data_IF_713989396592
#
_entry.id   IF_713989396592
#
_cell.length_a   1.000
_cell.length_b   1.000
_cell.length_c   1.000
_cell.angle_alpha   90.00
_cell.angle_beta   90.00
_cell.angle_gamma   90.00
#
_symmetry.space_group_name_H-M   'P 1'
#
loop_
_entity.id
_entity.type
_entity.pdbx_description
1 polymer ?
#
# COMPACT_ATOMS: atom_id res chain seq x y z
N UNK A 1 20.11 -13.25 78.70
CA UNK A 1 19.23 -12.41 77.82
C UNK A 1 20.57 -12.05 77.06
N UNK A 2 20.22 -11.83 75.36
CA UNK A 2 20.31 -11.67 74.19
C UNK A 2 21.05 -12.99 73.31
N UNK A 3 19.69 -13.34 72.91
CA UNK A 3 20.02 -14.24 71.41
C UNK A 3 19.28 -14.09 70.56
N UNK A 4 18.28 -13.69 70.16
CA UNK A 4 17.04 -13.32 68.85
C UNK A 4 16.94 -12.00 68.60
N UNK A 5 18.56 -11.69 68.09
CA UNK A 5 17.86 -9.70 67.42
C UNK A 5 18.18 -9.98 66.46
N UNK A 6 19.16 -11.17 66.03
CA UNK A 6 20.34 -11.46 64.05
C UNK A 6 20.12 -12.39 63.29
N UNK A 7 18.50 -12.86 63.43
CA UNK A 7 17.96 -13.75 62.15
C UNK A 7 17.18 -12.74 61.45
N UNK A 8 16.63 -12.03 62.08
CA UNK A 8 15.57 -11.56 61.33
C UNK A 8 16.03 -10.11 60.15
N UNK A 9 17.68 -9.65 60.39
CA UNK A 9 17.89 -8.96 59.42
C UNK A 9 18.11 -9.10 58.25
N UNK A 10 19.18 -10.38 58.09
CA UNK A 10 19.64 -11.35 56.79
C UNK A 10 17.96 -11.61 55.90
N UNK A 11 16.94 -12.05 56.49
CA UNK A 11 16.01 -11.92 55.61
C UNK A 11 14.97 -11.19 54.84
N UNK A 12 15.38 -9.69 54.91
CA UNK A 12 14.76 -8.65 54.41
C UNK A 12 15.43 -8.00 53.06
N UNK A 13 16.96 -8.56 53.62
CA UNK A 13 17.91 -7.86 52.58
C UNK A 13 17.62 -9.07 50.87
N UNK A 14 17.37 -10.16 51.44
CA UNK A 14 17.77 -11.21 49.92
C UNK A 14 16.30 -10.77 48.94
N UNK A 15 14.82 -9.72 49.71
CA UNK A 15 14.04 -9.85 49.08
C UNK A 15 14.01 -8.39 48.18
N UNK A 16 14.40 -7.69 48.88
CA UNK A 16 14.53 -6.26 48.20
C UNK A 16 15.56 -5.97 46.32
N UNK A 17 16.14 -6.87 46.43
CA UNK A 17 17.23 -7.10 45.18
C UNK A 17 16.72 -7.75 44.13
N UNK A 18 15.55 -8.54 44.16
CA UNK A 18 14.81 -9.26 43.21
C UNK A 18 13.41 -8.44 42.37
N UNK A 19 13.18 -7.58 43.13
CA UNK A 19 12.26 -6.93 43.06
C UNK A 19 12.14 -5.43 41.52
N UNK A 20 13.26 -5.50 40.90
CA UNK A 20 13.53 -4.67 39.67
C UNK A 20 14.37 -5.48 38.57
N UNK A 21 13.93 -6.91 38.41
CA UNK A 21 14.56 -6.91 36.97
C UNK A 21 13.72 -6.80 36.15
N UNK A 22 13.50 -5.73 36.12
CA UNK A 22 13.02 -5.36 34.58
C UNK A 22 13.07 -6.82 33.44
N UNK A 23 12.48 -7.98 33.09
CA UNK A 23 13.05 -8.91 32.55
C UNK A 23 13.50 -8.16 31.06
N UNK A 24 14.34 -8.57 30.32
CA UNK A 24 14.62 -7.86 29.15
C UNK A 24 13.80 -8.75 28.18
N UNK A 25 12.96 -8.45 27.93
CA UNK A 25 12.39 -9.59 26.75
C UNK A 25 13.11 -9.26 25.87
N UNK A 26 14.06 -10.32 25.89
CA UNK A 26 14.84 -10.24 24.28
C UNK A 26 13.77 -10.59 22.91
N UNK A 27 13.27 -9.45 22.82
CA UNK A 27 12.76 -10.03 21.43
C UNK A 27 13.69 -10.49 20.34
N UNK A 28 13.26 -11.45 20.51
CA UNK A 28 14.37 -12.76 19.33
C UNK A 28 13.15 -12.13 18.02
N UNK A 29 15.00 -11.82 17.24
CA UNK A 29 14.32 -11.39 15.47
C UNK A 29 13.93 -12.72 15.06
N UNK A 30 12.44 -12.37 14.21
CA UNK A 30 11.74 -13.42 14.18
C UNK A 30 12.45 -14.47 13.01
N UNK A 31 12.41 -15.57 13.26
CA UNK A 31 13.19 -16.72 12.69
C UNK A 31 12.76 -16.81 11.80
N UNK A 32 13.27 -17.26 10.51
CA UNK A 32 12.61 -18.13 9.17
C UNK A 32 11.61 -18.62 8.84
N UNK A 33 10.53 -17.86 8.81
CA UNK A 33 8.80 -18.64 8.06
C UNK A 33 8.90 -20.07 8.58
N UNK A 34 7.88 -20.38 9.83
CA UNK A 34 6.91 -20.60 9.87
C UNK A 34 6.03 -20.58 8.82
N UNK A 35 5.66 -21.95 8.39
CA UNK A 35 4.25 -22.48 7.53
C UNK A 35 3.43 -21.41 7.62
N UNK A 36 2.89 -20.24 6.96
CA UNK A 36 1.77 -19.58 7.26
C UNK A 36 1.07 -19.74 5.60
N UNK A 37 0.75 -21.10 5.05
CA UNK A 37 0.33 -21.09 4.03
C UNK A 37 -0.81 -21.92 4.39
N UNK A 38 -1.58 -22.28 5.55
CA UNK A 38 -2.52 -23.22 5.80
C UNK A 38 -4.04 -22.26 6.22
N UNK A 39 -3.78 -21.01 6.12
CA UNK A 39 -5.14 -19.99 6.15
C UNK A 39 -4.56 -18.81 7.06
N UNK A 40 -5.44 -17.87 7.24
CA UNK A 40 -5.44 -16.17 7.32
C UNK A 40 -5.08 -16.41 9.20
N UNK A 41 -5.57 -17.28 9.82
CA UNK A 41 -5.04 -17.44 11.55
C UNK A 41 -3.65 -17.60 11.37
N UNK A 42 -3.27 -18.70 11.03
CA UNK A 42 -1.53 -19.18 10.74
C UNK A 42 -0.65 -17.90 10.16
N UNK A 43 -1.07 -17.18 8.91
CA UNK A 43 -0.51 -16.02 8.62
C UNK A 43 -0.31 -14.99 9.67
N UNK A 44 -1.38 -14.34 10.13
CA UNK A 44 -1.39 -12.96 11.60
C UNK A 44 -0.43 -13.53 12.34
N UNK A 45 -0.17 -14.81 13.06
CA UNK A 45 0.34 -15.01 14.40
C UNK A 45 2.00 -15.62 13.41
N UNK A 46 2.18 -15.79 12.99
CA UNK A 46 3.43 -15.93 12.17
C UNK A 46 3.70 -15.28 11.67
N UNK A 47 3.29 -13.90 10.73
CA UNK A 47 3.98 -12.72 10.15
C UNK A 47 3.22 -10.94 10.09
N UNK A 48 2.01 -11.26 11.55
CA UNK A 48 1.61 -9.78 11.42
C UNK A 48 1.91 -9.13 12.78
N UNK A 49 2.29 -7.84 12.82
CA UNK A 49 2.85 -7.62 14.39
C UNK A 49 2.37 -5.97 13.87
N UNK A 50 2.27 -5.77 15.42
CA UNK A 50 1.86 -4.34 15.58
C UNK A 50 3.05 -3.21 15.73
N UNK A 51 3.04 -2.07 15.05
CA UNK A 51 4.30 -1.69 15.04
C UNK A 51 3.64 0.33 15.46
N UNK A 52 4.46 0.89 16.37
CA UNK A 52 4.42 2.14 16.89
C UNK A 52 4.33 3.10 15.47
N UNK A 53 3.25 3.77 15.89
CA UNK A 53 2.98 5.42 15.11
C UNK A 53 4.27 6.21 14.83
N UNK A 54 5.07 6.14 15.93
CA UNK A 54 6.21 7.20 15.52
C UNK A 54 7.71 6.46 14.61
N UNK A 55 7.11 5.37 13.98
CA UNK A 55 8.21 4.97 13.17
C UNK A 55 8.47 5.42 12.33
N UNK A 56 9.70 5.63 11.70
CA UNK A 56 9.57 6.51 10.28
C UNK A 56 10.53 5.23 9.24
N UNK A 57 9.38 5.02 8.11
CA UNK A 57 10.18 3.81 6.97
C UNK A 57 10.83 4.74 5.97
N UNK A 58 10.52 6.49 5.89
CA UNK A 58 11.36 7.14 5.24
C UNK A 58 12.90 6.64 5.34
N UNK A 59 13.48 6.65 6.01
CA UNK A 59 14.71 5.62 6.63
C UNK A 59 15.31 4.90 6.12
N UNK A 60 14.39 3.81 5.80
CA UNK A 60 14.90 2.67 4.94
C UNK A 60 15.27 1.54 5.70
N UNK A 61 15.82 1.96 7.15
CA UNK A 61 15.53 0.56 7.92
C UNK A 61 14.50 -0.21 8.10
N UNK A 62 15.13 -1.21 8.42
CA UNK A 62 14.04 -2.20 8.91
C UNK A 62 13.50 -1.75 10.25
N UNK A 63 12.13 -2.05 10.82
CA UNK A 63 11.56 -1.75 12.63
C UNK A 63 12.77 -2.72 13.14
N UNK A 64 13.24 -1.78 14.28
CA UNK A 64 13.87 -1.91 15.37
C UNK A 64 12.86 -3.15 16.37
N UNK A 65 13.40 -3.55 17.27
CA UNK A 65 12.71 -4.47 18.37
C UNK A 65 11.86 -3.53 19.41
N UNK A 66 12.61 -2.09 19.51
CA UNK A 66 11.98 -0.67 20.05
C UNK A 66 10.52 -0.11 19.16
N UNK A 67 10.09 -0.70 17.79
CA UNK A 67 9.58 -0.11 17.18
C UNK A 67 8.29 -1.45 17.17
N UNK A 68 8.16 -2.46 17.15
CA UNK A 68 7.39 -3.70 17.35
C UNK A 68 6.70 -3.78 18.72
N UNK A 69 5.43 -3.53 19.09
CA UNK A 69 4.76 -3.20 20.12
C UNK A 69 3.98 -4.86 20.86
N UNK A 70 4.65 -5.30 20.12
CA UNK A 70 3.98 -6.80 19.94
C UNK A 70 3.50 -7.64 18.87
N UNK A 71 3.00 -8.80 18.53
CA UNK A 71 2.51 -9.69 17.78
C UNK A 71 0.69 -9.14 17.87
N UNK A 72 0.44 -9.18 16.40
CA UNK A 72 -1.55 -9.19 16.75
C UNK A 72 -1.84 -10.74 16.77
N UNK A 73 -2.82 -10.81 17.87
CA UNK A 73 -3.89 -11.49 18.14
C UNK A 73 -4.90 -11.69 18.08
N UNK A 74 -5.68 -12.59 18.78
CA UNK A 74 -7.32 -12.83 18.52
C UNK A 74 -7.98 -12.26 19.14
N UNK A 75 -7.17 -10.99 20.45
CA UNK A 75 -7.89 -10.20 21.53
C UNK A 75 -7.79 -8.90 20.30
N UNK A 76 -7.06 -8.52 19.24
CA UNK A 76 -7.09 -7.54 18.69
C UNK A 76 -8.16 -6.88 17.36
N UNK A 77 -8.83 -5.92 17.48
CA UNK A 77 -9.92 -5.87 16.95
C UNK A 77 -10.11 -6.47 15.17
N UNK A 78 -9.01 -6.09 15.20
CA UNK A 78 -8.49 -6.20 13.30
C UNK A 78 -8.18 -7.42 12.78
N UNK A 79 -7.98 -8.73 14.04
CA UNK A 79 -7.77 -9.94 13.81
C UNK A 79 -8.46 -10.78 12.74
N UNK A 80 -9.34 -10.45 12.79
CA UNK A 80 -10.42 -11.30 11.63
C UNK A 80 -10.51 -10.56 10.09
N UNK A 81 -10.37 -9.51 10.53
CA UNK A 81 -9.81 -8.36 8.85
C UNK A 81 -8.70 -9.13 8.12
N UNK A 82 -7.62 -8.98 9.20
CA UNK A 82 -6.07 -9.47 8.39
C UNK A 82 -6.70 -11.24 7.99
N UNK A 83 -7.38 -11.96 8.97
CA UNK A 83 -7.16 -13.34 8.40
C UNK A 83 -8.42 -13.37 7.52
N UNK A 84 -9.65 -12.72 6.76
CA UNK A 84 -10.16 -12.80 6.30
C UNK A 84 -9.46 -11.93 4.52
N UNK A 85 -8.94 -11.32 4.84
CA UNK A 85 -8.17 -10.44 3.70
C UNK A 85 -7.48 -11.09 3.26
N UNK A 86 -6.16 -12.90 4.11
CA UNK A 86 -5.49 -12.84 3.73
C UNK A 86 -5.59 -14.34 2.86
N UNK A 87 -7.39 -14.89 3.50
CA UNK A 87 -8.34 -16.31 2.92
C UNK A 87 -8.75 -15.64 1.83
N UNK A 88 -8.75 -14.24 1.70
CA UNK A 88 -9.68 -13.62 0.26
C UNK A 88 -8.26 -14.07 -0.91
N UNK A 89 -7.01 -13.71 -0.50
CA UNK A 89 -5.85 -13.24 -1.50
C UNK A 89 -6.20 -14.96 -2.21
N UNK A 90 -5.76 -14.92 -3.65
CA UNK A 90 -5.44 -16.00 -4.32
C UNK A 90 -4.08 -16.79 -4.05
N UNK A 91 -3.67 -17.88 -4.35
CA UNK A 91 -2.38 -18.54 -4.18
C UNK A 91 -1.16 -18.13 -4.33
N UNK A 92 -0.84 -17.71 -4.95
CA UNK A 92 0.64 -17.23 -5.42
C UNK A 92 0.78 -16.10 -4.28
N UNK A 93 -0.62 -15.08 -4.14
CA UNK A 93 -0.21 -13.49 -3.21
C UNK A 93 0.03 -14.05 -1.79
N UNK A 94 -1.05 -15.46 -1.29
CA UNK A 94 -0.52 -16.13 0.20
C UNK A 94 0.78 -15.83 -0.02
N UNK A 95 1.58 -17.16 -1.10
CA UNK A 95 3.28 -17.36 -0.73
C UNK A 95 4.15 -16.21 -1.04
N UNK A 96 3.54 -15.00 -1.62
CA UNK A 96 4.24 -13.70 -1.46
C UNK A 96 4.26 -13.34 -0.02
N UNK A 97 3.02 -12.92 0.33
CA UNK A 97 2.54 -12.47 1.48
C UNK A 97 3.56 -13.28 2.69
N UNK A 98 3.37 -14.87 2.69
CA UNK A 98 4.40 -15.47 3.53
C UNK A 98 6.19 -15.68 3.31
N UNK A 99 6.35 -14.92 2.15
CA UNK A 99 7.71 -14.78 2.26
C UNK A 99 8.45 -13.75 2.72
N UNK A 100 7.53 -12.64 2.79
CA UNK A 100 7.76 -11.52 3.46
C UNK A 100 8.32 -11.30 5.61
N UNK A 101 9.28 -10.85 5.22
CA UNK A 101 9.79 -11.11 6.41
C UNK A 101 8.95 -10.53 8.00
N UNK A 102 7.80 -9.51 7.44
CA UNK A 102 7.01 -8.91 8.47
C UNK A 102 5.99 -8.12 7.51
N UNK A 103 4.85 -8.33 8.25
CA UNK A 103 3.32 -7.58 7.97
C UNK A 103 3.45 -6.75 9.29
N UNK A 104 3.27 -5.22 9.08
CA UNK A 104 3.04 -4.37 10.23
C UNK A 104 1.46 -3.72 9.90
N UNK A 105 1.21 -3.52 11.34
CA UNK A 105 -0.32 -2.85 11.54
C UNK A 105 0.29 -1.46 12.30
N UNK A 106 0.20 -0.71 11.76
CA UNK A 106 0.48 0.79 12.22
C UNK A 106 -0.28 1.44 13.02
N UNK A 107 0.29 1.63 14.20
CA UNK A 107 -0.73 1.82 15.50
C UNK A 107 -0.89 3.41 15.70
N UNK A 108 -1.10 3.82 14.15
CA UNK A 108 -1.75 5.34 14.06
C UNK A 108 -3.15 5.61 14.69
N UNK A 109 -3.27 6.49 15.56
CA UNK A 109 -4.62 7.05 16.07
C UNK A 109 -5.19 8.54 15.28
N UNK A 110 -6.11 8.77 15.45
CA UNK A 110 -6.94 9.66 15.02
C UNK A 110 -7.89 10.31 15.60
N UNK A 111 -7.95 11.51 16.29
CA UNK A 111 -8.71 12.14 17.16
C UNK A 111 -10.14 12.38 16.55
N UNK A 112 -11.20 11.78 17.00
CA UNK A 112 -12.33 11.86 16.10
C UNK A 112 -12.96 10.88 15.25
N UNK A 113 -13.27 11.55 14.00
CA UNK A 113 -13.66 10.54 13.05
C UNK A 113 -12.15 10.81 12.04
N UNK A 114 -11.67 9.70 11.45
CA UNK A 114 -10.62 9.57 11.26
C UNK A 114 -10.83 10.32 9.20
N UNK A 115 -10.03 10.30 8.84
CA UNK A 115 -9.73 11.37 7.66
C UNK A 115 -9.21 10.20 6.56
N UNK A 116 -9.64 10.76 5.08
CA UNK A 116 -8.51 9.44 4.14
C UNK A 116 -7.28 9.80 4.29
N UNK A 117 -6.88 10.69 4.80
CA UNK A 117 -5.18 10.96 5.21
C UNK A 117 -4.86 9.83 6.15
N UNK A 118 -5.87 9.60 7.24
CA UNK A 118 -5.50 8.39 8.32
C UNK A 118 -5.48 7.08 7.93
N UNK A 119 -6.61 6.72 6.77
CA UNK A 119 -6.69 5.20 6.17
C UNK A 119 -5.18 5.10 5.31
N UNK A 120 -5.03 6.00 4.49
CA UNK A 120 -3.70 5.53 3.53
C UNK A 120 -2.91 6.56 3.82
N UNK A 121 -2.48 7.33 4.74
CA UNK A 121 -0.99 7.68 4.86
C UNK A 121 0.36 7.24 5.81
N UNK A 122 -0.41 5.84 6.32
CA UNK A 122 0.39 5.07 7.35
C UNK A 122 0.68 3.52 6.88
N UNK A 123 0.05 3.47 5.94
CA UNK A 123 0.65 2.20 4.85
C UNK A 123 1.83 2.25 3.89
N UNK A 124 2.89 1.19 3.62
CA UNK A 124 4.14 1.25 3.16
C UNK A 124 4.32 -0.44 2.99
N UNK A 125 5.07 -0.11 1.59
CA UNK A 125 6.04 -0.82 1.16
C UNK A 125 7.39 -0.94 1.70
N UNK A 126 8.39 -1.49 2.00
CA UNK A 126 9.54 -1.52 1.90
C UNK A 126 10.50 -2.82 2.02
N UNK A 127 11.61 -2.75 1.02
CA UNK A 127 12.93 -3.29 0.84
C UNK A 127 14.03 -2.51 1.64
N UNK A 128 14.52 -3.53 3.02
CA UNK A 128 15.02 -2.86 3.86
C UNK A 128 16.73 -2.66 3.65
N UNK A 129 17.26 -1.76 3.45
CA UNK A 129 18.57 -1.63 3.56
C UNK A 129 19.78 -2.51 3.90
N UNK A 130 20.34 -3.66 3.99
CA UNK A 130 20.58 -4.59 4.17
C UNK A 130 21.61 -5.03 3.44
N UNK A 131 22.97 -5.54 3.64
CA UNK A 131 23.94 -6.75 2.85
C UNK A 131 23.61 -7.83 2.93
N UNK A 132 22.92 -8.37 2.60
CA UNK A 132 22.56 -10.35 2.06
C UNK A 132 21.35 -10.17 2.46
N UNK A 133 20.52 -10.01 1.39
CA UNK A 133 19.42 -10.84 1.42
C UNK A 133 17.96 -9.45 1.76
N UNK A 134 18.14 -8.17 2.02
CA UNK A 134 17.30 -7.47 2.06
C UNK A 134 16.30 -7.51 2.36
N UNK A 135 15.66 -7.42 4.13
CA UNK A 135 14.59 -7.68 4.15
C UNK A 135 13.03 -7.30 3.72
N UNK A 136 12.21 -7.76 3.35
CA UNK A 136 11.22 -7.38 3.17
C UNK A 136 9.64 -7.39 3.71
N UNK A 137 9.32 -6.08 4.06
CA UNK A 137 7.92 -5.81 4.87
C UNK A 137 6.89 -4.86 4.07
N UNK A 138 5.85 -4.84 5.05
CA UNK A 138 5.03 -4.04 4.48
C UNK A 138 4.19 -3.68 5.68
N UNK A 139 3.18 -2.54 5.56
CA UNK A 139 2.57 -2.07 6.87
C UNK A 139 1.59 -1.54 6.14
N UNK A 140 -0.05 -1.78 7.15
CA UNK A 140 -1.38 -0.70 6.59
C UNK A 140 -1.75 0.05 8.04
N UNK A 141 -2.02 0.93 7.95
CA UNK A 141 -2.70 1.63 8.19
C UNK A 141 -3.44 0.74 9.88
N UNK A 142 -3.41 1.21 10.68
CA UNK A 142 -4.50 0.35 12.01
C UNK A 142 -5.79 1.19 11.36
N UNK A 143 -6.04 2.36 11.03
CA UNK A 143 -7.10 2.81 11.10
C UNK A 143 -8.26 2.26 9.50
N UNK A 144 -7.50 2.18 8.67
CA UNK A 144 -8.01 1.04 7.76
C UNK A 144 -8.98 -0.09 7.76
N UNK A 145 -8.29 -0.92 8.96
CA UNK A 145 -9.08 -2.11 9.60
C UNK A 145 -10.16 -1.92 10.95
N UNK A 146 -10.16 -0.44 11.12
CA UNK A 146 -10.88 -0.23 12.44
C UNK A 146 -12.29 0.30 12.19
N UNK A 147 -11.78 1.57 11.46
CA UNK A 147 -12.54 2.77 11.07
C UNK A 147 -13.61 2.72 9.74
N UNK A 148 -15.09 2.38 10.14
CA UNK A 148 -15.99 0.94 9.88
C UNK A 148 -15.95 0.39 8.76
N UNK A 149 -15.01 -0.66 9.19
CA UNK A 149 -14.82 -1.63 7.94
C UNK A 149 -15.13 -1.42 6.53
N UNK A 150 -14.01 -0.48 6.03
CA UNK A 150 -14.96 0.04 4.77
C UNK A 150 -14.56 -1.38 3.39
N UNK A 151 -15.82 -0.99 2.57
CA UNK A 151 -15.90 -1.73 1.51
C UNK A 151 -14.98 -1.38 0.73
N UNK A 152 -14.62 -2.37 -0.74
CA UNK A 152 -13.37 -2.12 -1.68
C UNK A 152 -13.58 -0.99 -1.71
N UNK A 153 -14.62 -0.80 -2.88
CA UNK A 153 -15.23 0.78 -3.28
C UNK A 153 -15.10 1.82 -2.32
N UNK A 154 -15.66 1.65 -1.13
CA UNK A 154 -15.33 2.87 0.04
C UNK A 154 -13.75 3.22 -0.08
N UNK A 155 -13.20 2.17 0.41
CA UNK A 155 -11.82 2.51 0.37
C UNK A 155 -10.91 3.13 -0.98
N UNK A 156 -11.27 3.02 -2.22
CA UNK A 156 -10.84 3.02 -3.63
C UNK A 156 -11.43 4.46 -3.44
N UNK A 157 -12.43 4.99 -3.04
CA UNK A 157 -13.37 6.70 -3.08
C UNK A 157 -12.71 6.87 -1.95
N UNK A 158 -12.30 6.59 -0.70
CA UNK A 158 -11.17 7.65 0.22
C UNK A 158 -9.88 7.85 -0.51
N UNK A 159 -9.55 6.73 -1.42
CA UNK A 159 -7.82 6.86 -1.76
C UNK A 159 -7.90 7.68 -2.87
N UNK A 160 -9.15 7.78 -3.49
CA UNK A 160 -8.95 8.57 -4.58
C UNK A 160 -9.32 10.05 -4.18
N UNK A 161 -10.26 10.33 -3.58
CA UNK A 161 -10.42 11.61 -2.46
C UNK A 161 -9.83 12.17 -2.17
N UNK A 162 -8.39 11.73 -1.60
CA UNK A 162 -7.10 12.39 -0.53
C UNK A 162 -6.20 12.53 -1.88
N UNK A 163 -6.17 11.90 -2.87
CA UNK A 163 -5.35 12.34 -3.95
C UNK A 163 -5.75 13.70 -4.72
N UNK A 164 -7.34 13.23 -4.78
CA UNK A 164 -7.82 14.88 -5.36
C UNK A 164 -7.09 15.78 -4.53
N UNK A 165 -7.24 15.91 -3.33
CA UNK A 165 -7.26 16.95 -2.40
C UNK A 165 -5.58 17.04 -2.15
N UNK A 166 -4.59 16.31 -2.34
CA UNK A 166 -3.03 16.56 -2.71
C UNK A 166 -3.11 17.52 -4.05
N UNK A 167 -3.85 17.44 -4.96
CA UNK A 167 -3.64 18.19 -6.04
C UNK A 167 -4.16 19.49 -6.00
N UNK A 168 -5.55 19.47 -5.26
CA UNK A 168 -5.72 21.13 -4.88
C UNK A 168 -6.93 21.22 -3.59
N UNK A 169 -6.07 21.62 -2.75
CA UNK A 169 -7.02 21.41 -1.31
C UNK A 169 -8.63 22.19 -1.36
N UNK A 170 -8.39 23.63 -1.95
CA UNK A 170 -9.45 23.87 -1.68
C UNK A 170 -10.59 23.44 -2.77
N UNK A 171 -10.04 23.28 -4.47
CA UNK A 171 -11.03 22.86 -5.27
C UNK A 171 -11.13 21.27 -5.20
N UNK A 172 -10.57 20.14 -4.47
CA UNK A 172 -11.15 19.14 -3.87
C UNK A 172 -12.68 19.38 -3.29
N UNK A 173 -12.11 20.13 -2.12
CA UNK A 173 -12.44 20.12 -0.83
C UNK A 173 -14.20 20.76 -1.34
N UNK A 174 -14.27 21.39 -2.01
CA UNK A 174 -15.24 22.20 -2.69
C UNK A 174 -16.16 21.43 -3.69
N UNK A 175 -15.43 20.26 -4.32
CA UNK A 175 -16.00 19.30 -5.19
C UNK A 175 -16.64 17.97 -4.51
N UNK A 176 -15.98 17.82 -3.23
CA UNK A 176 -16.61 17.19 -2.31
C UNK A 176 -18.17 17.32 -1.74
N UNK A 177 -18.16 18.83 -1.93
CA UNK A 177 -19.33 19.57 -0.92
C UNK A 177 -20.39 19.63 -2.14
N UNK A 178 -20.09 18.79 -3.45
CA UNK A 178 -21.16 19.12 -4.75
C UNK A 178 -21.90 17.45 -4.63
N UNK A 179 -23.00 17.21 -4.81
CA UNK A 179 -23.33 15.54 -5.39
C UNK A 179 -22.56 14.90 -6.48
N UNK A 180 -21.18 16.00 -6.93
CA UNK A 180 -20.96 15.47 -8.01
C UNK A 180 -19.30 14.82 -7.94
N UNK A 181 -19.09 14.18 -6.66
CA UNK A 181 -17.61 13.85 -6.78
C UNK A 181 -17.49 12.41 -7.39
N UNK A 182 -16.44 11.89 -7.75
CA UNK A 182 -15.65 10.49 -8.35
C UNK A 182 -15.74 9.35 -7.14
N UNK A 183 -16.44 8.32 -7.38
CA UNK A 183 -16.89 7.66 -6.89
C UNK A 183 -16.43 5.86 -7.33
N UNK A 184 -15.71 4.98 -6.83
CA UNK A 184 -15.47 3.74 -7.01
C UNK A 184 -16.89 2.95 -6.86
N UNK A 185 -17.23 1.86 -7.46
CA UNK A 185 -18.04 0.33 -7.17
C UNK A 185 -17.14 -0.29 -7.49
N UNK A 186 -17.59 -1.69 -6.80
CA UNK A 186 -16.97 -2.73 -7.23
C UNK A 186 -17.78 -4.15 -7.15
N UNK A 187 -17.27 -5.07 -7.35
CA UNK A 187 -18.05 -6.32 -7.21
C UNK A 187 -17.06 -7.55 -7.27
N UNK A 188 -16.52 -8.31 -6.25
CA UNK A 188 -17.80 -8.42 -5.21
C UNK A 188 -17.19 -6.92 -4.00
N UNK A 189 -18.15 -6.21 -3.41
CA UNK A 189 -17.72 -5.34 -2.62
C UNK A 189 -17.77 -5.53 -1.06
N UNK A 190 -16.77 -5.73 -0.81
CA UNK A 190 -16.33 -6.81 0.50
C UNK A 190 -15.07 -5.96 1.45
N UNK A 191 -14.97 -5.73 2.56
CA UNK A 191 -14.03 -5.20 3.46
C UNK A 191 -12.82 -6.12 3.71
N UNK A 192 -12.88 -7.73 3.47
CA UNK A 192 -12.00 -8.69 3.30
C UNK A 192 -11.05 -8.37 2.24
N UNK A 193 -11.37 -8.16 0.93
CA UNK A 193 -10.79 -7.11 -0.19
C UNK A 193 -10.44 -5.83 0.24
N UNK A 194 -10.80 -4.87 0.51
CA UNK A 194 -10.05 -3.74 0.92
C UNK A 194 -8.72 -4.11 1.42
N UNK A 195 -8.88 -5.06 2.67
CA UNK A 195 -7.55 -5.69 3.12
C UNK A 195 -6.85 -5.43 2.44
N UNK A 196 -6.84 -6.97 1.04
CA UNK A 196 -6.45 -7.59 -0.05
C UNK A 196 -5.57 -6.09 -0.76
N UNK A 197 -6.82 -5.75 -1.29
CA UNK A 197 -6.06 -4.66 -1.73
C UNK A 197 -4.75 -3.17 -1.29
N UNK A 198 -5.13 -3.41 -0.38
CA UNK A 198 -4.09 -2.67 0.27
C UNK A 198 -2.54 -3.23 1.04
N UNK A 199 -2.92 -4.55 1.05
CA UNK A 199 -1.77 -5.54 0.83
C UNK A 199 -0.74 -5.55 -0.02
N UNK A 200 -2.04 -5.60 -1.29
CA UNK A 200 -1.18 -5.78 -2.44
C UNK A 200 -0.63 -4.33 -3.11
N UNK A 201 -1.16 -3.57 -2.66
CA UNK A 201 -0.60 -2.10 -3.27
C UNK A 201 0.52 -2.34 -2.30
N UNK A 202 0.70 -2.63 -1.31
CA UNK A 202 1.97 -2.07 -0.31
C UNK A 202 3.05 -3.14 -0.75
N UNK A 203 2.95 -4.55 -1.34
CA UNK A 203 3.56 -5.03 -1.88
C UNK A 203 4.14 -5.11 -3.48
N UNK A 204 3.49 -4.36 -3.93
CA UNK A 204 3.48 -3.90 -5.27
C UNK A 204 4.78 -2.73 -4.96
N UNK A 205 4.85 -1.78 -4.13
CA UNK A 205 6.12 -1.46 -3.80
C UNK A 205 7.54 -2.29 -3.77
N UNK A 206 7.77 -3.33 -3.22
CA UNK A 206 8.46 -4.40 -2.72
C UNK A 206 8.76 -5.31 -4.15
N UNK A 207 8.06 -5.22 -5.18
CA UNK A 207 7.93 -5.93 -5.96
C UNK A 207 8.95 -5.10 -7.07
N UNK A 208 8.51 -3.64 -7.01
CA UNK A 208 8.90 -3.22 -7.85
C UNK A 208 10.04 -2.53 -7.66
N UNK A 209 10.54 -2.48 -6.31
CA UNK A 209 12.03 -2.27 -5.58
C UNK A 209 12.94 -3.50 -6.12
N UNK A 210 12.67 -4.59 -6.05
CA UNK A 210 13.20 -5.86 -6.86
C UNK A 210 12.94 -5.87 -7.70
N UNK A 211 12.47 -5.71 -8.84
CA UNK A 211 12.49 -5.51 -10.14
C UNK A 211 13.50 -4.52 -10.72
N UNK A 212 13.75 -3.01 -10.44
CA UNK A 212 14.25 -2.10 -10.90
C UNK A 212 15.32 -1.63 -10.08
N UNK A 213 14.96 -2.13 -9.04
CA UNK A 213 17.20 -1.31 -8.32
C UNK A 213 17.86 -2.81 -7.24
N UNK A 214 19.08 -2.93 -8.62
CA UNK A 214 19.70 -3.71 -7.87
C UNK A 214 20.40 -4.88 -7.20
N UNK A 215 20.89 -3.65 -6.12
CA UNK A 215 21.39 -4.23 -4.79
C UNK A 215 20.24 -3.13 -4.16
N UNK A 216 20.14 -3.72 -2.76
CA UNK A 216 19.34 -2.98 -1.93
C UNK A 216 20.79 -1.74 -1.38
N UNK A 217 20.47 -0.67 -1.92
CA UNK A 217 21.07 0.62 -2.01
C UNK A 217 22.00 0.56 -3.07
N UNK A 218 22.04 -0.06 -4.08
CA UNK A 218 22.80 0.19 -5.20
C UNK A 218 22.36 1.10 -6.27
N UNK A 219 23.04 1.29 -7.50
CA UNK A 219 21.99 2.56 -8.27
C UNK A 219 20.96 1.80 -8.71
N UNK A 220 20.10 2.79 -9.09
CA UNK A 220 19.29 1.79 -9.87
C UNK A 220 19.57 1.59 -11.73
N UNK A 221 19.07 0.09 -11.99
CA UNK A 221 19.26 -0.28 -13.37
C UNK A 221 18.18 0.54 -14.34
N UNK A 222 19.07 1.51 -15.26
CA UNK A 222 18.35 2.43 -16.48
C UNK A 222 18.01 0.96 -17.57
N UNK A 223 18.90 -0.45 -17.71
CA UNK A 223 18.49 -1.50 -18.51
C UNK A 223 17.46 -2.37 -18.15
N UNK A 224 17.02 -2.21 -16.90
CA UNK A 224 15.74 -3.46 -16.38
C UNK A 224 14.55 -2.79 -17.54
N UNK A 225 14.31 -3.97 -18.34
CA UNK A 225 12.96 -4.61 -18.27
C UNK A 225 12.05 -5.27 -18.07
N UNK A 226 10.94 -4.49 -17.55
CA UNK A 226 9.63 -5.25 -16.74
C UNK A 226 8.94 -6.09 -18.29
N UNK A 227 8.83 -7.39 -18.40
CA UNK A 227 8.03 -7.76 -19.51
C UNK A 227 8.32 -7.44 -20.64
N UNK A 228 9.42 -8.06 -21.18
CA UNK A 228 9.82 -7.81 -22.31
C UNK A 228 8.93 -8.87 -23.12
N UNK A 229 8.10 -7.90 -23.80
CA UNK A 229 7.79 -8.63 -25.17
C UNK A 229 7.88 -9.28 -26.30
N UNK A 230 7.77 -10.89 -25.70
CA UNK A 230 8.11 -11.83 -27.19
C UNK A 230 7.06 -11.87 -27.79
N UNK A 231 6.55 -10.44 -28.17
CA UNK A 231 5.83 -10.83 -29.31
C UNK A 231 6.66 -11.42 -30.41
N UNK A 232 6.72 -12.66 -31.06
CA UNK A 232 7.82 -13.06 -31.77
C UNK A 232 7.43 -12.60 -33.45
N UNK A 233 6.75 -11.49 -33.68
CA UNK A 233 6.49 -10.84 -34.84
C UNK A 233 7.67 -9.72 -35.47
N UNK A 234 8.84 -9.35 -34.65
CA UNK A 234 10.11 -9.01 -35.07
C UNK A 234 9.55 -7.07 -35.26
N UNK A 235 8.56 -6.86 -34.84
CA UNK A 235 8.02 -5.06 -34.73
C UNK A 235 8.12 -5.01 -33.49
N UNK A 236 9.31 -4.19 -33.27
CA UNK A 236 10.05 -2.76 -32.47
C UNK A 236 10.34 -3.33 -30.59
N UNK A 237 11.57 -1.92 -30.48
CA UNK A 237 12.23 -2.48 -29.02
C UNK A 237 10.90 -1.66 -28.23
N UNK A 238 9.62 -1.07 -28.17
CA UNK A 238 8.98 -0.41 -27.78
C UNK A 238 7.52 -0.93 -27.10
N UNK A 239 7.71 -2.74 -27.54
CA UNK A 239 6.52 -3.32 -26.53
C UNK A 239 7.14 -3.89 -25.30
N UNK A 240 7.50 -3.35 -24.51
CA UNK A 240 7.86 -3.28 -23.40
C UNK A 240 7.11 -1.94 -22.45
N UNK A 241 6.05 -2.30 -21.47
CA UNK A 241 5.44 -1.19 -20.92
C UNK A 241 6.46 -0.24 -19.75
N UNK A 242 7.38 -0.86 -19.52
CA UNK A 242 8.55 -0.30 -18.67
C UNK A 242 9.76 -0.67 -19.78
N UNK A 243 9.70 0.36 -21.21
CA UNK A 243 11.21 0.01 -21.50
C UNK A 243 12.69 0.39 -21.21
N UNK A 244 13.59 -0.24 -21.37
CA UNK A 244 14.83 0.69 -21.11
C UNK A 244 14.99 2.43 -20.86
N UNK A 245 15.34 2.97 -19.91
CA UNK A 245 15.41 4.23 -19.86
C UNK A 245 13.87 5.29 -19.25
N UNK A 246 13.00 4.12 -19.47
CA UNK A 246 11.47 4.60 -19.05
C UNK A 246 11.65 5.14 -17.50
N UNK A 247 12.77 4.41 -16.69
CA UNK A 247 12.89 4.48 -15.52
C UNK A 247 13.28 6.35 -15.23
N UNK A 248 14.72 6.51 -16.15
CA UNK A 248 15.57 7.25 -15.97
C UNK A 248 15.23 8.95 -15.37
N UNK A 249 14.04 9.20 -15.57
CA UNK A 249 13.99 10.55 -15.01
C UNK A 249 12.92 10.49 -13.77
N UNK A 250 12.70 9.38 -13.28
CA UNK A 250 12.02 9.18 -12.15
C UNK A 250 13.51 9.28 -11.06
N UNK A 251 13.60 10.47 -10.53
CA UNK A 251 14.47 11.17 -9.27
C UNK A 251 13.68 10.21 -8.09
N UNK A 252 14.62 9.02 -8.10
CA UNK A 252 14.63 8.48 -6.94
C UNK A 252 15.99 9.35 -6.13
N UNK A 253 15.46 9.97 -4.95
CA UNK A 253 16.12 10.75 -4.19
C UNK A 253 17.69 9.97 -3.87
N UNK A 254 18.67 10.89 -4.27
CA UNK A 254 20.06 10.21 -3.95
C UNK A 254 20.23 9.29 -2.84
N UNK A 255 21.41 8.73 -3.36
CA UNK A 255 22.26 7.57 -2.13
C UNK A 255 22.07 8.20 -0.50
N UNK A 256 22.01 9.59 -0.52
CA UNK A 256 22.13 9.97 0.91
C UNK A 256 20.88 10.55 1.19
N UNK A 257 19.73 10.00 1.54
CA UNK A 257 18.46 9.57 2.61
C UNK A 257 17.14 9.48 1.94
N UNK A 258 16.74 9.06 0.58
CA UNK A 258 15.25 9.25 0.38
C UNK A 258 14.54 8.84 -0.89
N UNK A 259 14.69 6.99 -0.76
CA UNK A 259 14.22 6.08 -1.36
C UNK A 259 13.02 5.50 -1.22
N UNK A 260 12.29 6.70 -0.76
CA UNK A 260 11.18 6.72 -0.06
C UNK A 260 10.30 7.75 -1.39
N UNK A 261 9.37 6.53 -1.51
CA UNK A 261 8.02 7.47 -2.37
C UNK A 261 6.39 7.37 -1.75
N UNK A 262 6.21 9.14 -1.38
CA UNK A 262 5.14 9.07 -0.66
C UNK A 262 4.13 9.29 -1.27
N UNK A 263 2.88 8.80 -1.03
CA UNK A 263 1.42 9.04 -1.46
C UNK A 263 1.12 9.93 -2.42
N UNK A 264 1.27 10.08 -3.43
CA UNK A 264 0.84 11.15 -4.20
C UNK A 264 1.85 11.86 -4.97
N UNK A 265 3.46 11.59 -4.50
CA UNK A 265 4.32 12.07 -4.82
C UNK A 265 4.48 12.08 -6.67
N UNK A 266 4.30 13.53 -7.09
CA UNK A 266 4.25 13.71 -8.97
C UNK A 266 6.01 13.34 -9.23
N UNK A 267 5.99 12.15 -10.08
CA UNK A 267 7.16 11.74 -10.55
C UNK A 267 7.14 11.52 -12.03
N UNK A 268 5.96 12.42 -12.51
CA UNK A 268 5.76 12.10 -13.29
C UNK A 268 6.80 12.09 -14.94
N UNK A 269 6.44 11.00 -15.66
CA UNK A 269 7.10 10.40 -16.64
C UNK A 269 6.58 10.26 -18.06
N UNK A 270 5.04 10.52 -17.56
CA UNK A 270 4.42 9.89 -19.31
C UNK A 270 4.53 11.20 -20.39
N UNK A 271 4.45 11.23 -21.57
CA UNK A 271 4.29 12.04 -22.31
C UNK A 271 3.20 12.90 -22.62
N UNK A 272 2.59 12.45 -22.00
CA UNK A 272 1.11 13.24 -21.74
C UNK A 272 1.21 13.97 -20.38
N UNK A 273 0.86 15.33 -20.21
CA UNK A 273 0.35 15.58 -19.02
C UNK A 273 -1.30 15.64 -18.74
N UNK A 274 -1.11 14.31 -17.64
CA UNK A 274 -2.82 14.19 -16.92
C UNK A 274 -2.51 15.40 -15.70
N UNK A 275 -1.80 15.57 -15.22
CA UNK A 275 -2.13 16.17 -13.99
C UNK A 275 -2.22 17.50 -13.80
N UNK A 276 -1.89 17.89 -14.77
CA UNK A 276 -1.67 19.76 -15.05
C UNK A 276 -3.30 20.28 -15.17
N UNK A 277 -3.56 19.69 -16.01
CA UNK A 277 -5.47 20.38 -16.40
C UNK A 277 -6.14 19.52 -15.47
N UNK A 278 -6.09 18.91 -14.61
CA UNK A 278 -6.63 18.20 -13.80
C UNK A 278 -6.53 19.10 -12.54
N UNK A 279 -5.42 19.78 -12.24
CA UNK A 279 -5.16 20.76 -11.09
C UNK A 279 -5.67 22.08 -11.38
N UNK A 280 -5.27 22.58 -12.83
CA UNK A 280 -6.17 24.00 -12.95
C UNK A 280 -7.61 23.84 -12.95
N UNK A 281 -8.07 22.59 -12.92
CA UNK A 281 -9.57 22.68 -13.60
C UNK A 281 -9.97 22.20 -12.13
N UNK A 282 -9.58 22.11 -11.29
CA UNK A 282 -10.25 21.69 -9.74
C UNK A 282 -9.81 23.22 -9.10
N UNK A 283 -8.41 23.76 -9.29
CA UNK A 283 -8.23 25.33 -8.89
C UNK A 283 -9.47 26.01 -9.45
N UNK A 284 -10.03 26.06 -10.33
CA UNK A 284 -10.80 27.45 -11.23
C UNK A 284 -11.86 27.40 -10.13
N UNK A 285 -12.42 26.98 -9.38
CA UNK A 285 -13.94 26.30 -8.75
C UNK A 285 -14.77 27.38 -9.44
N UNK A 286 -14.52 27.03 -10.98
CA UNK A 286 -16.20 27.66 -11.45
C UNK A 286 -16.96 26.88 -12.30
N UNK A 287 -16.47 25.57 -12.39
CA UNK A 287 -17.83 24.41 -12.52
C UNK A 287 -16.91 23.06 -12.85
N UNK A 288 -17.68 21.85 -12.34
CA UNK A 288 -16.56 20.45 -12.27
C UNK A 288 -16.61 19.49 -13.26
N UNK A 289 -17.53 20.05 -14.18
CA UNK A 289 -17.66 19.78 -15.81
C UNK A 289 -15.75 19.60 -16.34
N UNK A 290 -15.04 20.77 -15.71
CA UNK A 290 -13.72 20.79 -16.39
C UNK A 290 -13.38 19.52 -15.68
N UNK A 291 -13.38 19.23 -14.12
CA UNK A 291 -12.60 18.16 -13.67
C UNK A 291 -13.07 17.22 -13.72
N UNK A 292 -14.38 16.66 -14.41
CA UNK A 292 -14.67 15.43 -14.79
C UNK A 292 -14.56 15.07 -15.89
N UNK A 293 -14.50 15.81 -17.14
CA UNK A 293 -13.86 15.81 -17.75
C UNK A 293 -11.99 15.32 -17.84
N UNK A 294 -11.32 16.02 -17.48
CA UNK A 294 -9.75 16.01 -17.12
C UNK A 294 -9.66 14.79 -16.36
N UNK A 295 -10.47 14.00 -15.00
CA UNK A 295 -10.35 13.15 -14.93
C UNK A 295 -10.71 11.89 -15.42
N UNK A 296 -12.09 11.91 -16.58
CA UNK A 296 -12.45 10.90 -17.06
C UNK A 296 -11.29 10.65 -18.26
N UNK A 297 -10.15 11.25 -19.22
CA UNK A 297 -9.51 11.52 -19.91
C UNK A 297 -8.27 10.82 -19.18
N UNK A 298 -8.13 10.74 -17.65
CA UNK A 298 -7.01 10.06 -16.77
C UNK A 298 -7.54 8.14 -17.26
N UNK A 299 -8.86 8.26 -16.28
CA UNK A 299 -9.70 7.23 -16.95
C UNK A 299 -9.49 6.34 -17.92
N UNK A 300 -9.86 7.01 -19.24
CA UNK A 300 -9.96 6.42 -20.65
C UNK A 300 -8.92 6.19 -21.18
N UNK A 301 -7.57 6.38 -20.73
CA UNK A 301 -6.17 5.89 -20.76
C UNK A 301 -5.98 4.82 -20.61
N UNK A 302 -6.05 3.49 -21.44
CA UNK A 302 -5.95 2.31 -21.57
C UNK A 302 -4.13 1.76 -21.29
N UNK A 303 -3.06 2.92 -21.33
CA UNK A 303 -2.04 2.92 -21.08
C UNK A 303 -1.31 3.32 -19.52
N UNK A 304 -2.71 3.49 -18.56
CA UNK A 304 -2.69 4.12 -17.13
C UNK A 304 -3.70 2.95 -16.71
N UNK A 305 -3.16 2.18 -15.51
CA UNK A 305 -4.20 2.09 -14.57
C UNK A 305 -5.32 2.50 -13.82
N UNK A 306 -4.95 3.60 -12.78
CA UNK A 306 -6.16 4.25 -12.80
C UNK A 306 -5.05 5.82 -12.40
N UNK A 307 -5.92 6.31 -11.96
CA UNK A 307 -5.68 8.46 -11.57
C UNK A 307 -4.27 8.29 -10.36
N UNK A 308 -3.97 7.32 -9.46
CA UNK A 308 -2.98 6.75 -9.19
C UNK A 308 -1.57 6.79 -9.62
N UNK A 309 -1.77 5.94 -11.14
CA UNK A 309 -0.53 5.60 -11.99
C UNK A 309 -0.76 6.95 -12.82
N UNK A 310 -1.88 8.12 -13.15
CA UNK A 310 -1.03 9.23 -13.85
C UNK A 310 -0.06 9.92 -13.12
N UNK A 311 0.03 10.18 -11.75
CA UNK A 311 1.23 11.04 -10.75
C UNK A 311 2.67 10.13 -10.84
N UNK A 312 2.51 9.00 -11.23
CA UNK A 312 4.26 8.59 -10.88
C UNK A 312 3.67 6.92 -12.02
N UNK A 313 5.23 6.89 -12.64
CA UNK A 313 5.39 5.45 -13.30
C UNK A 313 5.43 4.28 -12.73
N UNK A 314 5.87 4.87 -11.20
CA UNK A 314 5.57 3.55 -10.25
C UNK A 314 4.73 3.09 -9.38
N UNK A 315 3.48 4.04 -9.23
CA UNK A 315 2.50 3.73 -9.15
C UNK A 315 1.64 3.18 -9.70
N UNK A 316 1.95 3.75 -11.29
CA UNK A 316 1.61 2.75 -12.28
C UNK A 316 1.91 1.11 -12.00
N UNK A 317 2.65 0.71 -11.96
CA UNK A 317 3.12 -0.58 -11.60
C UNK A 317 2.65 -1.00 -10.54
N UNK A 318 2.48 -0.19 -9.61
CA UNK A 318 1.92 -1.05 -8.12
C UNK A 318 0.59 -1.04 -8.32
N UNK A 319 -0.29 -0.18 -8.83
CA UNK A 319 -1.79 -0.47 -9.15
C UNK A 319 -1.60 -1.33 -10.04
N UNK A 320 -1.38 -1.92 -11.06
CA UNK A 320 -1.16 -2.93 -12.27
C UNK A 320 -1.13 -3.90 -11.61
N UNK A 321 -0.36 -4.13 -10.53
CA UNK A 321 0.23 -5.10 -9.39
C UNK A 321 -1.32 -5.75 -8.50
N UNK A 322 -1.61 -4.69 -8.23
CA UNK A 322 -3.12 -5.03 -7.00
C UNK A 322 -4.49 -5.28 -8.00
N UNK A 323 -4.28 -4.44 -9.17
CA UNK A 323 -5.91 -5.02 -9.98
C UNK A 323 -5.45 -6.41 -10.37
N UNK A 324 -3.93 -6.89 -10.81
CA UNK A 324 -3.95 -8.31 -10.97
C UNK A 324 -3.97 -9.36 -9.49
N UNK A 325 -3.94 -9.09 -8.45
CA UNK A 325 -3.93 -9.79 -7.64
C UNK A 325 -5.93 -9.84 -7.06
N UNK A 326 -6.36 -8.31 -7.24
CA UNK A 326 -8.06 -8.75 -7.19
C UNK A 326 -8.68 -9.20 -8.30
N UNK A 327 -7.59 -9.73 -9.37
CA UNK A 327 -8.63 -10.03 -10.44
C UNK A 327 -8.76 -11.48 -10.12
N UNK A 328 -7.41 -11.74 -9.71
CA UNK A 328 -7.25 -13.59 -9.43
C UNK A 328 -8.15 -13.34 -7.94
N UNK A 329 -8.25 -12.50 -7.40
CA UNK A 329 -9.10 -12.81 -6.05
C UNK A 329 -10.91 -13.11 -6.34
N UNK A 330 -11.30 -13.24 -7.96
CA UNK A 330 -12.42 -13.09 -8.45
C UNK A 330 -13.05 -11.64 -8.14
N UNK A 331 -12.34 -10.51 -7.79
CA UNK A 331 -13.29 -9.22 -8.53
C UNK A 331 -13.27 -8.94 -9.91
N UNK A 332 -14.64 -8.74 -9.73
CA UNK A 332 -15.25 -9.09 -11.54
C UNK A 332 -15.18 -7.74 -12.07
N UNK A 333 -15.65 -6.76 -10.69
CA UNK A 333 -15.67 -5.00 -11.37
C UNK A 333 -14.93 -4.43 -10.40
N UNK A 334 -14.29 -3.22 -10.82
CA UNK A 334 -13.82 -1.93 -10.05
C UNK A 334 -14.68 -0.97 -10.74
N UNK A 335 -14.79 -0.57 -10.79
CA UNK A 335 -15.17 1.20 -11.80
C UNK A 335 -15.10 2.63 -10.93
N UNK A 336 -14.74 3.61 -11.71
CA UNK A 336 -15.00 4.94 -11.09
C UNK A 336 -16.25 5.39 -11.97
N UNK A 337 -17.36 6.22 -11.27
CA UNK A 337 -17.92 7.19 -11.54
C UNK A 337 -18.19 8.57 -11.44
N UNK A 338 -18.01 9.40 -12.18
CA UNK A 338 -18.26 10.40 -12.29
C UNK A 338 -19.67 10.71 -12.42
N UNK A 339 -20.63 11.66 -11.36
CA UNK A 339 -21.50 11.87 -11.35
C UNK A 339 -21.99 13.62 -11.61
N UNK A 340 -23.25 13.97 -12.07
CA UNK A 340 -24.02 15.41 -12.18
C UNK A 340 -24.35 16.02 -10.63
N UNK A 341 -24.93 16.72 -10.17
CA UNK A 341 -25.65 17.66 -9.40
C UNK A 341 -27.12 16.49 -8.85
N UNK A 342 -27.39 16.01 -9.82
CA UNK A 342 -28.85 15.39 -9.76
C UNK A 342 -28.08 14.08 -8.97
N UNK A 343 -27.11 13.79 -8.99
CA UNK A 343 -26.53 12.45 -8.61
C UNK A 343 -26.63 11.21 -9.60
N UNK A 344 -26.71 11.58 -10.49
CA UNK A 344 -26.42 11.00 -12.07
C UNK A 344 -25.70 10.61 -12.76
N UNK A 345 -24.85 9.36 -12.80
CA UNK A 345 -23.94 8.84 -13.71
C UNK A 345 -23.54 9.76 -14.78
N UNK A 346 -22.55 10.65 -15.13
CA UNK A 346 -22.34 10.93 -16.18
C UNK A 346 -21.09 10.48 -17.49
N UNK A 347 -20.10 9.88 -16.32
CA UNK A 347 -19.56 8.82 -17.03
C UNK A 347 -18.84 7.66 -16.33
N UNK A 348 -18.53 6.67 -16.53
CA UNK A 348 -18.72 4.89 -16.06
C UNK A 348 -17.50 4.44 -16.77
N UNK A 349 -16.20 4.18 -15.73
CA UNK A 349 -15.33 3.32 -16.02
C UNK A 349 -14.91 2.08 -15.64
N UNK A 350 -15.25 0.99 -16.29
CA UNK A 350 -14.71 -0.48 -15.67
C UNK A 350 -13.20 -0.47 -15.65
N UNK A 351 -12.41 -0.35 -14.62
CA UNK A 351 -10.98 -0.75 -15.12
C UNK A 351 -10.82 -2.04 -14.99
N UNK A 352 -11.28 -3.07 -14.38
CA UNK A 352 -11.05 -4.37 -14.47
C UNK A 352 -11.93 -4.68 -15.75
N UNK A 353 -13.18 -4.41 -16.24
CA UNK A 353 -13.60 -4.52 -17.43
C UNK A 353 -12.66 -4.65 -18.59
N UNK A 354 -11.55 -3.23 -18.66
CA UNK A 354 -11.00 -2.80 -19.60
C UNK A 354 -9.50 -4.06 -19.45
N UNK A 355 -9.50 -4.96 -18.42
CA UNK A 355 -8.90 -5.75 -18.76
C UNK A 355 -9.18 -6.81 -19.34
N UNK A 356 -10.10 -6.78 -20.19
CA UNK A 356 -10.82 -8.06 -20.87
C UNK A 356 -11.20 -6.89 -22.54
N UNK A 357 -11.08 -5.89 -22.36
CA UNK A 357 -10.93 -5.16 -23.99
C UNK A 357 -9.75 -4.40 -24.25
N UNK A 358 -9.34 -3.44 -23.21
CA UNK A 358 -8.30 -3.15 -23.57
C UNK A 358 -6.60 -3.74 -24.03
N UNK A 359 -6.55 -3.20 -25.09
CA UNK A 359 -5.26 -3.75 -25.28
C UNK A 359 -3.99 -3.75 -24.46
N UNK A 360 -3.78 -2.34 -23.91
CA UNK A 360 -2.50 -2.03 -23.05
C UNK A 360 -2.63 -2.56 -21.50
N UNK A 361 -3.57 -2.08 -20.89
CA UNK A 361 -3.82 -2.27 -19.77
C UNK A 361 -3.85 -4.20 -19.51
N UNK A 362 -4.43 -5.01 -20.43
CA UNK A 362 -4.74 -6.19 -20.42
C UNK A 362 -3.10 -6.99 -20.37
N UNK A 363 -2.47 -6.69 -21.42
CA UNK A 363 -1.10 -6.64 -21.42
C UNK A 363 -0.04 -6.53 -20.63
N UNK A 364 -0.10 -5.04 -20.05
CA UNK A 364 0.57 -5.07 -19.04
C UNK A 364 0.08 -6.20 -17.96
N UNK A 365 -1.13 -6.41 -17.20
CA UNK A 365 -1.46 -7.04 -16.53
C UNK A 365 -0.84 -8.76 -16.83
N UNK A 366 -0.78 -9.19 -17.86
CA UNK A 366 -0.16 -10.61 -18.34
C UNK A 366 1.49 -10.48 -17.56
N UNK A 367 2.09 -9.39 -17.83
CA UNK A 367 3.62 -9.23 -17.04
C UNK A 367 3.45 -10.08 -15.49
N UNK A 368 2.63 -10.21 -14.93
CA UNK A 368 2.26 -10.26 -13.43
C UNK A 368 2.28 -11.70 -13.56
N UNK A 369 1.87 -12.65 -14.03
CA UNK A 369 1.48 -13.83 -14.61
C UNK A 369 2.88 -15.25 -14.69
#
# INVERSE_FOLDING_TARGET
MKFIASILAAGILGFILFACASGVVTTTTPSPAAACTSGGAAFVAAKVFKLSPTFDATQGSAPAAKDVMGSVTIADPYYLALTSGFDAAPPFFKSSLCGLNAVYVVQNTCTGTCTAKDLVSHSWGLRAYQTGGAPEYVAISQQLLLNPALTLSAFETQRLNYLLFLLSPAGATAWFNTNNYPIYTASPDTFPLTVLAALAHEHGHVLWFDNFVHSPGGPRDTDIVFCNGQNGNGRNKFNSFYPPGYWNKISLPSFNNKRWINFGDKNDQYLIDYITPLTTALSSNSFYPAADKALHAVLQDDSLTDLLSALSSNEDFVTAYELYVLQNARVTALSVQLRDNSGATVYSDDILGKLGIGKDLAEKIKCFQ
#
